data_IF_317612139994
#
_entry.id   IF_317612139994
#
_cell.length_a   1.000
_cell.length_b   1.000
_cell.length_c   1.000
_cell.angle_alpha   90.00
_cell.angle_beta   90.00
_cell.angle_gamma   90.00
#
_symmetry.space_group_name_H-M   'P 1'
#
loop_
_entity.id
_entity.type
_entity.pdbx_description
1 polymer ?
#
# COMPACT_ATOMS: atom_id res chain seq x y z
N UNK A 1 -7.08 22.64 35.77
CA UNK A 1 -7.02 21.13 34.80
C UNK A 1 -6.76 21.46 33.21
N UNK A 2 -5.75 21.48 32.73
CA UNK A 2 -5.31 22.30 31.42
C UNK A 2 -6.34 21.87 30.08
N UNK A 3 -6.49 20.37 30.42
CA UNK A 3 -7.22 19.97 29.20
C UNK A 3 -8.76 19.39 30.45
N UNK A 4 -9.77 19.73 29.83
CA UNK A 4 -11.19 19.79 30.35
C UNK A 4 -11.92 18.25 30.31
N UNK A 5 -10.80 17.18 30.31
CA UNK A 5 -11.40 16.05 29.21
C UNK A 5 -10.67 14.91 30.60
N UNK A 6 -11.46 14.02 30.89
CA UNK A 6 -10.88 12.06 31.66
C UNK A 6 -9.40 11.96 30.78
N UNK A 7 -8.63 11.81 31.08
CA UNK A 7 -8.03 11.30 30.37
C UNK A 7 -7.61 9.55 30.82
N UNK A 8 -8.01 8.68 29.90
CA UNK A 8 -7.89 7.40 30.02
C UNK A 8 -6.91 6.91 29.52
N UNK A 9 -5.92 6.06 29.98
CA UNK A 9 -4.45 5.16 29.52
C UNK A 9 -4.70 4.12 29.89
N UNK A 10 -4.34 2.77 29.21
CA UNK A 10 -4.26 1.66 29.43
C UNK A 10 -3.23 0.58 28.74
N UNK A 11 -2.96 -0.57 28.99
CA UNK A 11 -2.11 -1.26 27.80
C UNK A 11 -2.10 -1.71 26.45
N UNK A 12 -3.65 -1.78 26.28
CA UNK A 12 -4.30 -1.57 24.83
C UNK A 12 -4.49 -0.10 24.30
N UNK A 13 -5.02 0.53 25.00
CA UNK A 13 -5.43 1.61 24.39
C UNK A 13 -4.27 2.86 23.79
N UNK A 14 -3.53 2.67 24.85
CA UNK A 14 -2.35 3.90 24.69
C UNK A 14 -1.65 3.25 23.74
N UNK A 15 -1.22 1.86 23.04
CA UNK A 15 -0.04 1.58 22.03
C UNK A 15 -1.21 1.43 20.98
N UNK A 16 -1.92 1.79 21.42
CA UNK A 16 -3.05 1.79 19.51
C UNK A 16 -3.11 3.55 19.55
N UNK A 17 -3.36 4.39 20.26
CA UNK A 17 -3.63 5.45 19.87
C UNK A 17 -2.19 5.97 19.34
N UNK A 18 -0.60 5.07 19.91
CA UNK A 18 0.58 5.69 20.04
C UNK A 18 0.67 5.25 18.73
N UNK A 19 0.59 4.32 17.93
CA UNK A 19 0.68 4.06 16.67
C UNK A 19 -0.28 4.75 15.95
N UNK A 20 -1.20 5.44 15.99
CA UNK A 20 -1.89 6.63 15.32
C UNK A 20 -1.08 7.76 15.32
N UNK A 21 -0.94 7.93 16.88
CA UNK A 21 0.17 9.43 16.61
C UNK A 21 1.31 9.24 16.02
N UNK A 22 2.01 8.57 16.05
CA UNK A 22 3.43 8.37 15.50
C UNK A 22 2.63 8.18 13.68
N UNK A 23 1.78 7.59 13.20
CA UNK A 23 2.02 8.11 11.76
C UNK A 23 1.49 9.47 11.37
N UNK A 24 0.77 9.67 12.14
CA UNK A 24 0.51 11.17 11.91
C UNK A 24 1.43 11.97 11.86
N UNK A 25 2.62 11.81 12.95
CA UNK A 25 3.63 12.72 12.84
C UNK A 25 4.64 12.56 11.88
N UNK A 26 4.55 11.12 11.52
CA UNK A 26 4.92 10.92 10.09
C UNK A 26 4.94 11.81 9.03
N UNK A 27 3.63 11.88 8.71
CA UNK A 27 2.72 12.18 7.87
C UNK A 27 2.84 14.10 7.79
N UNK A 28 2.97 14.34 8.85
CA UNK A 28 3.43 16.26 9.23
C UNK A 28 4.56 16.45 9.21
N UNK A 29 5.82 15.10 9.38
CA UNK A 29 6.82 15.68 9.19
C UNK A 29 7.62 15.55 8.02
N UNK A 30 6.51 14.68 7.01
CA UNK A 30 6.93 14.36 5.07
C UNK A 30 6.82 15.63 4.43
N UNK A 31 7.99 15.77 3.85
CA UNK A 31 8.45 17.32 2.83
C UNK A 31 7.97 16.26 1.46
N UNK A 32 7.37 16.70 0.91
CA UNK A 32 7.06 16.29 -0.64
C UNK A 32 8.23 16.30 -0.97
N UNK A 33 9.08 15.56 -2.29
CA UNK A 33 10.26 16.12 -3.07
C UNK A 33 9.98 15.81 -4.46
N UNK A 34 10.14 17.09 -5.57
CA UNK A 34 9.84 16.10 -6.58
C UNK A 34 11.07 15.39 -7.48
N UNK A 35 10.28 14.58 -8.45
CA UNK A 35 11.30 13.75 -9.12
C UNK A 35 10.66 13.65 -10.41
N UNK A 36 11.35 13.10 -11.09
CA UNK A 36 11.11 12.82 -13.00
C UNK A 36 11.47 10.99 -12.61
N UNK A 37 10.42 10.57 -13.61
CA UNK A 37 10.34 9.52 -14.37
C UNK A 37 10.57 9.07 -15.70
N UNK A 38 11.02 8.54 -16.19
CA UNK A 38 11.33 8.46 -17.64
C UNK A 38 10.66 7.30 -18.18
N UNK A 39 9.53 7.49 -19.34
CA UNK A 39 8.64 5.92 -19.51
C UNK A 39 8.91 5.95 -21.06
N UNK A 40 9.28 5.19 -21.76
CA UNK A 40 9.17 4.76 -23.18
C UNK A 40 7.90 3.63 -23.50
N UNK A 41 7.64 4.23 -24.70
CA UNK A 41 6.65 2.96 -25.45
C UNK A 41 7.00 2.49 -26.55
N UNK A 42 7.53 1.05 -26.74
CA UNK A 42 7.85 0.69 -28.10
C UNK A 42 6.87 -0.73 -28.23
N UNK A 43 6.39 -0.60 -29.43
CA UNK A 43 5.96 -2.00 -30.12
C UNK A 43 5.20 -2.49 -28.77
N UNK A 44 3.83 -1.68 -28.33
CA UNK A 44 2.90 -1.73 -27.61
C UNK A 44 3.39 -2.16 -25.79
N UNK A 45 4.87 -2.20 -25.92
CA UNK A 45 5.52 -2.54 -24.29
C UNK A 45 6.04 -1.08 -23.66
N UNK A 46 4.99 -0.97 -22.34
CA UNK A 46 5.63 0.70 -22.07
C UNK A 46 7.22 -0.12 -20.82
N UNK A 47 8.22 0.24 -20.78
CA UNK A 47 9.05 0.32 -20.43
C UNK A 47 9.78 1.84 -19.87
N UNK A 48 10.15 1.40 -18.14
CA UNK A 48 10.15 2.46 -17.50
C UNK A 48 11.95 2.47 -17.75
N UNK A 49 12.69 4.06 -16.96
CA UNK A 49 13.95 3.59 -16.97
C UNK A 49 14.51 3.39 -15.62
N UNK A 50 15.59 3.01 -14.68
CA UNK A 50 16.22 2.50 -14.37
C UNK A 50 17.45 2.80 -13.83
N UNK A 51 17.51 3.14 -12.72
CA UNK A 51 18.79 3.20 -12.18
C UNK A 51 20.01 2.39 -11.90
N UNK A 52 21.06 1.92 -11.76
CA UNK A 52 22.32 1.18 -11.30
C UNK A 52 21.63 0.37 -10.04
N UNK A 53 20.83 1.04 -9.12
CA UNK A 53 20.21 0.86 -8.05
C UNK A 53 18.71 0.36 -7.66
N UNK A 54 18.69 0.34 -9.11
CA UNK A 54 17.36 -0.12 -9.66
C UNK A 54 15.49 0.67 -8.77
N UNK A 55 16.28 1.94 -8.86
CA UNK A 55 15.47 2.72 -8.71
C UNK A 55 14.98 4.12 -9.92
N UNK A 56 14.16 4.23 -9.99
CA UNK A 56 13.02 5.02 -10.98
C UNK A 56 13.20 6.84 -10.95
N UNK A 57 13.41 6.81 -9.74
CA UNK A 57 13.06 8.16 -9.39
C UNK A 57 14.39 9.02 -9.58
N UNK A 58 14.32 10.50 -10.22
CA UNK A 58 15.77 11.01 -11.11
C UNK A 58 15.49 12.34 -9.87
N UNK A 59 15.83 12.61 -9.25
CA UNK A 59 15.71 14.13 -8.27
C UNK A 59 16.50 15.12 -9.36
N UNK A 60 17.04 14.93 -9.64
CA UNK A 60 17.62 16.20 -11.01
C UNK A 60 16.92 16.13 -12.07
N UNK A 61 16.59 17.67 -12.64
CA UNK A 61 15.85 17.05 -14.01
C UNK A 61 16.65 17.52 -15.23
N UNK A 62 17.87 18.34 -15.24
CA UNK A 62 19.15 18.37 -16.20
C UNK A 62 19.28 16.98 -16.30
N UNK A 63 19.48 15.98 -15.48
CA UNK A 63 19.89 14.74 -15.86
C UNK A 63 18.78 13.79 -16.16
N UNK A 64 17.29 14.07 -15.99
CA UNK A 64 16.28 13.50 -16.37
C UNK A 64 16.51 13.91 -18.01
N UNK A 65 16.38 15.24 -18.55
CA UNK A 65 16.37 15.52 -19.60
C UNK A 65 17.29 14.83 -20.95
N UNK A 66 19.10 15.26 -20.02
CA UNK A 66 19.91 14.44 -20.62
C UNK A 66 19.36 13.05 -20.97
N UNK A 67 18.45 11.70 -20.18
CA UNK A 67 18.80 10.57 -20.57
C UNK A 67 17.62 10.60 -21.52
N UNK A 68 16.72 11.46 -21.34
CA UNK A 68 15.57 11.62 -22.34
C UNK A 68 16.04 11.90 -23.88
N UNK A 69 16.89 12.98 -23.77
CA UNK A 69 17.57 13.63 -24.85
C UNK A 69 18.59 12.11 -25.52
N UNK A 70 18.51 11.26 -25.14
CA UNK A 70 19.86 10.17 -25.11
C UNK A 70 19.31 9.38 -25.84
N UNK A 71 17.98 9.31 -24.96
CA UNK A 71 17.33 7.77 -25.66
C UNK A 71 16.10 7.88 -26.77
N UNK A 72 15.58 9.43 -26.45
CA UNK A 72 14.85 9.51 -27.74
C UNK A 72 15.11 9.08 -29.31
N UNK A 73 14.35 8.87 -30.07
CA UNK A 73 14.95 8.22 -31.65
C UNK A 73 15.44 7.41 -31.27
N UNK A 74 16.13 6.27 -30.43
CA UNK A 74 17.20 5.57 -30.23
C UNK A 74 16.42 4.22 -30.46
N UNK A 75 16.77 2.98 -31.24
CA UNK A 75 16.28 1.90 -31.26
C UNK A 75 16.55 0.78 -29.75
N UNK A 76 15.52 0.80 -29.28
CA UNK A 76 15.29 -0.25 -27.92
C UNK A 76 15.69 -2.12 -28.20
N UNK A 77 16.89 -2.08 -27.73
CA UNK A 77 17.72 -3.44 -27.45
C UNK A 77 17.62 -4.34 -26.54
N UNK A 78 16.71 -5.59 -26.80
CA UNK A 78 16.28 -6.26 -25.29
C UNK A 78 17.42 -7.09 -24.98
N UNK A 79 18.06 -6.62 -23.64
CA UNK A 79 19.30 -7.88 -23.31
C UNK A 79 18.42 -9.23 -22.76
N UNK A 80 17.87 -8.83 -21.93
CA UNK A 80 17.38 -10.32 -21.48
C UNK A 80 15.78 -10.44 -21.21
N UNK A 81 15.19 -11.38 -21.36
CA UNK A 81 13.97 -11.72 -21.13
C UNK A 81 14.28 -12.91 -19.96
N UNK A 82 13.34 -12.49 -18.94
CA UNK A 82 13.07 -13.63 -17.50
C UNK A 82 11.85 -14.06 -17.59
N UNK A 83 11.70 -15.04 -17.79
CA UNK A 83 9.82 -15.64 -17.72
C UNK A 83 10.48 -16.53 -16.75
N UNK A 84 9.13 -16.25 -15.38
CA UNK A 84 9.45 -16.80 -14.17
C UNK A 84 7.67 -17.08 -13.96
N UNK A 85 7.38 -18.66 -14.19
CA UNK A 85 5.90 -19.33 -13.70
C UNK A 85 5.68 -18.90 -12.31
N UNK A 86 4.35 -17.91 -11.89
CA UNK A 86 4.22 -18.09 -10.95
C UNK A 86 2.88 -17.92 -10.91
N UNK A 87 2.99 -19.05 -9.37
CA UNK A 87 1.80 -19.82 -8.55
C UNK A 87 1.03 -18.99 -7.47
N UNK A 88 -0.46 -18.53 -7.62
CA UNK A 88 -1.19 -18.02 -6.87
C UNK A 88 -1.64 -19.17 -5.99
N UNK A 89 -1.32 -19.60 -4.47
CA UNK A 89 -2.16 -20.49 -3.62
C UNK A 89 -3.78 -19.67 -3.46
N UNK A 90 -4.39 -20.17 -3.02
CA UNK A 90 -5.99 -19.84 -2.34
C UNK A 90 -5.37 -19.40 -1.05
N UNK A 91 -6.33 -18.28 -0.59
CA UNK A 91 -5.86 -17.71 0.59
C UNK A 91 -6.26 -19.03 1.66
N UNK A 92 -6.05 -18.33 3.10
CA UNK A 92 -6.72 -19.47 4.51
C UNK A 92 -7.62 -18.88 4.63
N UNK A 93 -8.24 -20.10 5.51
CA UNK A 93 -9.40 -20.24 5.49
C UNK A 93 -9.54 -18.73 6.79
N UNK A 94 -10.85 -17.65 6.51
CA UNK A 94 -11.06 -16.53 7.06
C UNK A 94 -10.87 -16.82 8.67
N UNK A 95 -9.65 -15.91 9.68
CA UNK A 95 -10.12 -15.38 11.05
C UNK A 95 -10.83 -14.22 11.03
N UNK A 96 -11.39 -13.96 12.50
CA UNK A 96 -12.22 -12.71 12.85
C UNK A 96 -11.30 -11.58 12.03
N UNK A 97 -9.60 -11.35 12.05
CA UNK A 97 -9.23 -10.32 11.88
C UNK A 97 -9.18 -10.09 10.42
N UNK A 98 -9.06 -10.79 9.47
CA UNK A 98 -9.33 -10.99 8.79
C UNK A 98 -10.53 -10.91 7.30
N UNK A 99 -11.32 -11.40 8.18
CA UNK A 99 -12.98 -11.05 7.93
C UNK A 99 -13.38 -9.69 8.15
N UNK A 100 -13.01 -8.76 9.10
CA UNK A 100 -12.69 -7.51 9.35
C UNK A 100 -12.16 -6.94 8.51
N UNK A 101 -11.12 -7.24 8.12
CA UNK A 101 -10.33 -6.38 7.07
C UNK A 101 -10.71 -6.24 5.40
N UNK A 102 -11.50 -7.37 5.44
CA UNK A 102 -12.30 -7.83 3.74
C UNK A 102 -13.33 -7.37 4.02
N UNK A 103 -14.64 -7.20 5.00
CA UNK A 103 -15.78 -6.95 4.84
C UNK A 103 -15.47 -4.80 5.14
N UNK A 104 -14.45 -4.30 5.83
CA UNK A 104 -14.52 -3.32 5.80
C UNK A 104 -14.03 -2.73 4.60
N UNK A 105 -13.10 -3.44 3.89
CA UNK A 105 -12.30 -3.04 2.29
C UNK A 105 -13.21 -2.62 1.26
N UNK A 106 -14.36 -4.40 1.35
CA UNK A 106 -15.56 -4.10 0.69
C UNK A 106 -16.82 -3.58 0.50
N UNK A 107 -17.22 -3.78 1.82
CA UNK A 107 -18.61 -3.23 2.01
C UNK A 107 -18.48 -2.05 3.31
N UNK A 108 -17.90 -1.43 3.68
CA UNK A 108 -17.05 -0.66 4.93
C UNK A 108 -17.90 -0.53 6.08
N UNK A 109 -17.62 -1.95 6.50
CA UNK A 109 -18.33 -2.18 7.62
C UNK A 109 -16.96 -2.05 8.42
N UNK A 110 -17.53 -1.30 10.15
CA UNK A 110 -16.64 -1.75 11.17
C UNK A 110 -16.45 -2.55 11.23
N UNK A 111 -15.73 -3.28 12.24
CA UNK A 111 -14.93 -4.33 12.71
C UNK A 111 -16.63 -4.79 13.87
N UNK A 112 -16.68 -3.80 15.06
CA UNK A 112 -18.20 -4.26 15.80
C UNK A 112 -19.64 -4.69 14.56
N UNK A 113 -19.58 -3.75 13.47
CA UNK A 113 -20.89 -4.06 12.99
C UNK A 113 -20.68 -5.51 12.12
N UNK A 114 -19.49 -5.86 12.07
CA UNK A 114 -18.88 -7.32 10.93
C UNK A 114 -19.08 -8.78 12.28
N UNK A 115 -18.59 -8.27 13.32
CA UNK A 115 -18.71 -9.01 14.52
C UNK A 115 -19.81 -9.49 14.82
N UNK A 116 -20.98 -8.64 14.93
CA UNK A 116 -22.34 -8.54 15.52
C UNK A 116 -23.28 -9.24 14.08
N UNK A 117 -22.86 -9.37 13.10
CA UNK A 117 -23.51 -9.61 12.23
C UNK A 117 -23.01 -11.34 11.73
N UNK A 118 -21.69 -11.93 11.81
CA UNK A 118 -20.94 -13.28 12.34
C UNK A 118 -21.68 -13.88 13.85
N UNK A 119 -21.44 -12.69 14.75
CA UNK A 119 -22.41 -13.81 15.99
C UNK A 119 -23.61 -13.76 16.06
N UNK A 120 -24.71 -13.11 14.97
CA UNK A 120 -26.15 -13.37 14.54
C UNK A 120 -26.33 -14.59 13.47
N UNK A 121 -24.99 -14.98 12.69
CA UNK A 121 -24.81 -15.73 11.76
C UNK A 121 -24.31 -17.23 12.75
N UNK A 122 -23.82 -17.16 13.75
CA UNK A 122 -23.32 -18.32 14.33
C UNK A 122 -24.27 -18.46 15.44
N UNK A 123 -24.95 -17.67 16.15
CA UNK A 123 -25.38 -17.99 17.53
C UNK A 123 -27.48 -18.48 16.93
N UNK A 124 -27.27 -17.67 15.76
CA UNK A 124 -28.84 -17.66 15.54
C UNK A 124 -29.66 -18.38 14.10
N UNK A 125 -28.52 -18.24 13.49
CA UNK A 125 -28.84 -19.23 11.91
C UNK A 125 -27.64 -20.34 11.64
N UNK A 126 -26.98 -20.74 13.34
CA UNK A 126 -26.12 -21.91 12.64
C UNK A 126 -25.12 -22.33 11.44
N UNK A 127 -24.96 -20.77 10.76
CA UNK A 127 -24.18 -21.36 9.35
C UNK A 127 -22.87 -21.10 9.32
N UNK A 128 -22.16 -20.44 10.61
CA UNK A 128 -20.97 -20.24 10.73
C UNK A 128 -20.28 -21.24 11.49
N UNK A 129 -18.82 -21.47 12.19
CA UNK A 129 -18.44 -21.95 12.89
C UNK A 129 -18.03 -20.79 13.92
#
# INVERSE_FOLDING_TARGET
CKYNAQLSAGRVQSPTLAMIVNREDEIKNFKPKDFYTISAKANGISLQWVNKDNNLRIFNEEMANKILNNAKGHDAKITSITETPKKKFAPALYDLTELQRDANKIWGYSAKQTLSIMQRLYENHKILT
#
